data_IF_527559310257
#
_entry.id   IF_527559310257
#
_cell.length_a   1.000
_cell.length_b   1.000
_cell.length_c   1.000
_cell.angle_alpha   90.00
_cell.angle_beta   90.00
_cell.angle_gamma   90.00
#
_symmetry.space_group_name_H-M   'P 1'
#
loop_
_entity.id
_entity.type
_entity.pdbx_description
1 polymer ?
#
# COMPACT_ATOMS: atom_id res chain seq x y z
N UNK A 1 -17.40 25.02 4.61
CA UNK A 1 -17.27 23.71 3.54
C UNK A 1 -15.99 24.21 3.16
N UNK A 2 -15.45 22.39 2.94
CA UNK A 2 -13.73 22.58 2.91
C UNK A 2 -14.11 21.37 1.47
N UNK A 3 -13.60 22.14 0.29
CA UNK A 3 -13.69 21.77 -1.11
C UNK A 3 -13.15 20.43 -1.11
N UNK A 4 -14.17 19.91 -2.13
CA UNK A 4 -13.61 18.17 -2.01
C UNK A 4 -12.40 18.19 -3.13
N UNK A 5 -11.48 17.23 -2.85
CA UNK A 5 -10.28 16.46 -3.96
C UNK A 5 -10.71 16.50 -5.45
N UNK A 6 -11.95 15.71 -5.67
CA UNK A 6 -12.69 16.06 -6.72
C UNK A 6 -13.19 17.16 -7.41
N UNK A 7 -13.51 17.86 -6.38
CA UNK A 7 -14.37 19.28 -7.19
C UNK A 7 -12.51 19.90 -8.18
N UNK A 8 -11.36 19.36 -7.76
CA UNK A 8 -10.16 20.21 -8.60
C UNK A 8 -10.02 19.65 -9.36
N UNK A 9 -9.43 21.35 -10.90
CA UNK A 9 -10.05 20.34 -12.41
C UNK A 9 -8.60 19.54 -12.17
N UNK A 10 -7.27 19.45 -11.39
CA UNK A 10 -6.05 18.52 -12.13
C UNK A 10 -6.52 16.89 -11.78
N UNK A 11 -7.61 16.97 -11.01
CA UNK A 11 -8.13 15.20 -10.92
C UNK A 11 -8.67 14.69 -12.05
N UNK A 12 -9.34 15.65 -13.12
CA UNK A 12 -10.22 15.31 -14.54
C UNK A 12 -9.04 15.11 -15.11
N UNK A 13 -7.78 15.98 -15.43
CA UNK A 13 -6.50 15.89 -15.99
C UNK A 13 -5.85 14.45 -15.48
N UNK A 14 -5.82 13.89 -14.61
CA UNK A 14 -5.39 12.65 -14.33
C UNK A 14 -6.13 11.69 -13.60
N UNK A 15 -7.31 11.14 -13.88
CA UNK A 15 -7.61 10.37 -13.40
C UNK A 15 -6.96 8.65 -13.02
N UNK A 16 -5.78 8.62 -13.58
CA UNK A 16 -5.32 7.18 -13.01
C UNK A 16 -4.47 7.29 -12.00
N UNK A 17 -3.85 8.75 -11.51
CA UNK A 17 -3.22 9.00 -10.67
C UNK A 17 -3.88 9.41 -9.34
N UNK A 18 -5.43 9.81 -9.38
CA UNK A 18 -6.55 9.54 -8.49
C UNK A 18 -7.94 8.67 -8.33
N UNK A 19 -7.57 7.38 -8.65
CA UNK A 19 -8.37 6.37 -8.66
C UNK A 19 -8.84 6.16 -7.25
N UNK A 20 -10.26 5.66 -7.45
CA UNK A 20 -10.96 6.04 -6.10
C UNK A 20 -10.68 4.46 -5.36
N UNK A 21 -9.78 3.43 -6.07
CA UNK A 21 -9.59 2.38 -5.20
C UNK A 21 -7.87 2.43 -5.66
N UNK A 22 -7.11 2.15 -4.95
CA UNK A 22 -5.70 2.14 -5.42
C UNK A 22 -5.36 0.75 -5.99
N UNK A 23 -4.26 1.27 -7.15
CA UNK A 23 -3.81 0.20 -7.98
C UNK A 23 -2.98 -1.10 -7.20
N UNK A 24 -3.10 -2.42 -7.04
CA UNK A 24 -2.63 -3.41 -6.53
C UNK A 24 -1.07 -3.20 -7.12
N UNK A 25 -0.08 -3.54 -6.24
CA UNK A 25 1.20 -3.81 -6.45
C UNK A 25 1.24 -4.26 -7.44
N UNK A 26 2.63 -4.19 -8.97
CA UNK A 26 2.64 -4.70 -9.51
C UNK A 26 3.71 -5.70 -9.18
N UNK A 27 3.05 -7.04 -9.57
CA UNK A 27 4.25 -8.85 -9.95
C UNK A 27 5.46 -8.10 -10.06
N UNK A 28 5.68 -7.42 -11.11
CA UNK A 28 7.10 -6.83 -11.21
C UNK A 28 7.30 -5.41 -11.15
N UNK A 29 8.11 -5.19 -10.26
CA UNK A 29 8.41 -3.80 -10.00
C UNK A 29 9.74 -3.65 -10.91
N UNK A 30 9.39 -2.51 -12.00
CA UNK A 30 10.72 -2.11 -12.28
C UNK A 30 12.13 -1.53 -12.23
N UNK A 31 12.09 -1.39 -10.53
CA UNK A 31 13.01 -1.71 -9.72
C UNK A 31 13.02 -2.10 -8.85
N UNK A 32 14.47 -2.88 -9.03
CA UNK A 32 14.66 -3.90 -7.54
C UNK A 32 14.66 -3.15 -6.36
N UNK A 33 14.19 -3.62 -5.15
CA UNK A 33 14.69 -3.36 -4.04
C UNK A 33 14.89 -3.82 -2.97
N UNK A 34 16.62 -3.80 -2.83
CA UNK A 34 17.55 -3.93 -1.62
C UNK A 34 16.85 -3.56 -0.35
N UNK A 35 17.30 -4.06 0.88
CA UNK A 35 17.11 -4.16 1.98
C UNK A 35 18.45 -4.24 2.89
N UNK A 36 19.42 -3.05 2.85
CA UNK A 36 20.45 -3.07 3.51
C UNK A 36 20.28 -3.29 4.93
N UNK A 37 21.26 -4.32 5.48
CA UNK A 37 21.19 -4.29 6.87
C UNK A 37 22.30 -3.67 7.70
N UNK A 38 22.47 -3.28 8.62
CA UNK A 38 23.71 -2.84 9.59
C UNK A 38 24.19 -4.35 10.03
N UNK A 39 25.60 -4.25 9.96
CA UNK A 39 26.47 -5.26 10.56
C UNK A 39 25.83 -5.84 11.38
N UNK A 40 25.57 -7.01 12.03
CA UNK A 40 25.42 -7.54 13.04
C UNK A 40 23.72 -7.56 13.31
N UNK A 41 22.80 -6.80 12.13
CA UNK A 41 21.14 -7.51 12.48
C UNK A 41 20.88 -8.95 12.19
N UNK A 42 20.07 -9.26 13.21
CA UNK A 42 19.57 -10.59 13.31
C UNK A 42 18.27 -10.50 12.36
N UNK A 43 17.78 -11.82 12.36
CA UNK A 43 16.26 -11.41 11.38
C UNK A 43 15.36 -11.63 12.84
N UNK A 44 14.00 -11.15 12.47
CA UNK A 44 13.18 -10.92 13.84
C UNK A 44 12.36 -11.92 13.98
N UNK A 45 11.73 -13.16 14.56
CA UNK A 45 10.50 -13.19 14.93
C UNK A 45 9.54 -12.96 16.03
N UNK A 46 8.50 -13.20 15.67
CA UNK A 46 7.63 -12.11 16.61
C UNK A 46 6.41 -12.94 16.64
N UNK A 47 5.59 -13.54 17.38
CA UNK A 47 4.59 -14.15 17.24
C UNK A 47 3.25 -13.06 17.07
N UNK A 48 2.30 -13.41 15.79
CA UNK A 48 0.87 -12.88 15.30
C UNK A 48 0.20 -12.06 16.35
N UNK A 49 -0.42 -10.62 16.33
CA UNK A 49 -0.72 -10.73 17.37
C UNK A 49 -2.52 -11.22 16.49
N UNK A 50 -3.14 -11.65 18.10
CA UNK A 50 -4.50 -12.24 17.54
C UNK A 50 -5.37 -10.79 17.01
N UNK A 51 -6.19 -11.00 15.67
CA UNK A 51 -6.88 -10.30 15.25
C UNK A 51 -8.14 -11.42 15.67
N UNK A 52 -9.52 -10.84 14.60
CA UNK A 52 -10.57 -11.02 14.91
C UNK A 52 -10.85 -11.90 13.32
N UNK A 53 -11.49 -13.08 13.43
CA UNK A 53 -11.69 -13.72 12.16
C UNK A 53 -11.81 -13.22 11.17
N UNK A 54 -13.16 -11.62 11.01
CA UNK A 54 -13.65 -11.05 9.84
C UNK A 54 -12.54 -9.98 9.76
N UNK A 55 -11.48 -9.67 10.57
CA UNK A 55 -10.06 -9.04 9.48
C UNK A 55 -8.90 -9.99 9.27
N UNK A 56 -9.69 -11.65 9.02
CA UNK A 56 -8.22 -12.36 8.49
C UNK A 56 -8.80 -12.87 7.43
N UNK A 57 -9.89 -12.46 6.93
CA UNK A 57 -10.78 -12.72 5.46
C UNK A 57 -9.93 -12.07 4.47
N UNK A 58 -9.08 -12.77 3.91
CA UNK A 58 -8.66 -12.40 2.26
C UNK A 58 -10.11 -12.40 1.81
N UNK A 59 -10.07 -11.77 1.16
CA UNK A 59 -11.12 -11.28 -0.16
C UNK A 59 -10.38 -12.45 -1.10
N UNK A 60 -10.29 -13.72 -1.22
CA UNK A 60 -10.28 -14.55 -2.24
C UNK A 60 -10.94 -14.62 -3.15
#
# INVERSE_FOLDING_TARGET
DVPSIHDQPIVFEFPDVFPDELPGIPLDCEVEFSIELIPGAEPISKAPYRMALIELKESI
#
